data_IF_152657582038
#
_entry.id   IF_152657582038
#
_cell.length_a   1.000
_cell.length_b   1.000
_cell.length_c   1.000
_cell.angle_alpha   90.00
_cell.angle_beta   90.00
_cell.angle_gamma   90.00
#
_symmetry.space_group_name_H-M   'P 1'
#
loop_
_entity.id
_entity.type
_entity.pdbx_description
1 polymer ?
#
# COMPACT_ATOMS: atom_id res chain seq x y z
N UNK A 1 20.50 10.48 22.84
CA UNK A 1 19.43 11.01 22.69
C UNK A 1 19.15 12.51 23.88
N UNK A 2 18.98 13.50 23.16
CA UNK A 2 18.92 14.60 24.48
C UNK A 2 17.85 14.46 24.66
N UNK A 3 17.38 14.74 26.42
CA UNK A 3 16.60 14.56 27.07
C UNK A 3 16.75 16.33 27.48
N UNK A 4 15.22 16.81 26.68
CA UNK A 4 14.83 18.49 26.96
C UNK A 4 13.96 18.88 25.94
N UNK A 5 13.78 19.73 26.61
CA UNK A 5 12.18 20.99 25.66
C UNK A 5 13.01 21.46 24.53
N UNK A 6 12.61 21.11 23.34
CA UNK A 6 12.65 21.94 22.04
C UNK A 6 12.07 23.28 21.74
N UNK A 7 12.30 24.20 21.50
CA UNK A 7 11.64 25.47 21.00
C UNK A 7 11.09 25.45 19.67
N UNK A 8 10.22 25.63 18.86
CA UNK A 8 10.00 25.84 17.56
C UNK A 8 8.81 27.04 17.06
N UNK A 9 9.66 27.93 16.51
CA UNK A 9 8.66 28.91 15.93
C UNK A 9 7.95 28.47 15.06
N UNK A 10 6.52 29.03 15.13
CA UNK A 10 5.11 28.43 14.53
C UNK A 10 4.97 29.60 13.74
N UNK A 11 4.07 29.89 12.86
CA UNK A 11 3.11 31.35 12.45
C UNK A 11 1.99 31.38 12.97
N UNK A 12 1.61 32.20 13.82
CA UNK A 12 0.25 33.26 14.29
C UNK A 12 -0.79 32.07 14.57
N UNK A 13 -1.77 32.42 12.55
CA UNK A 13 -2.44 31.37 12.51
C UNK A 13 -2.20 29.95 13.07
N UNK A 14 -1.32 29.56 13.02
CA UNK A 14 -1.51 27.86 12.98
C UNK A 14 -1.38 28.18 14.83
N UNK A 15 -0.83 29.05 15.82
CA UNK A 15 -1.09 28.94 16.91
C UNK A 15 -2.62 28.97 17.53
N UNK A 16 -3.62 29.73 16.15
CA UNK A 16 -4.59 30.38 16.51
C UNK A 16 -5.55 28.73 16.25
N UNK A 17 -5.34 27.89 15.23
CA UNK A 17 -5.72 26.70 15.19
C UNK A 17 -5.51 25.94 16.37
N UNK A 18 -4.19 25.85 16.76
CA UNK A 18 -4.01 25.05 17.96
C UNK A 18 -4.56 25.28 19.40
N UNK A 19 -4.96 26.53 19.57
CA UNK A 19 -5.67 27.40 20.14
C UNK A 19 -7.11 26.65 20.43
N UNK A 20 -7.82 26.93 19.28
CA UNK A 20 -8.92 26.39 19.05
C UNK A 20 -9.06 24.72 19.83
N UNK A 21 -8.12 23.60 18.71
CA UNK A 21 -8.22 22.46 19.55
C UNK A 21 -8.31 22.42 20.67
N UNK A 22 -6.84 22.77 21.39
CA UNK A 22 -6.77 22.79 22.71
C UNK A 22 -8.09 22.96 23.88
N UNK A 23 -8.49 23.93 23.21
CA UNK A 23 -9.89 24.54 23.89
C UNK A 23 -10.84 23.25 23.75
N UNK A 24 -11.22 22.91 22.34
CA UNK A 24 -12.34 22.38 22.59
C UNK A 24 -11.96 20.56 23.45
N UNK A 25 -10.61 20.21 22.82
CA UNK A 25 -10.35 19.01 23.65
C UNK A 25 -9.80 19.06 24.97
N UNK A 26 -10.22 20.27 25.72
CA UNK A 26 -9.39 20.39 26.94
C UNK A 26 -8.03 19.99 27.28
N UNK A 27 -7.11 20.02 25.97
CA UNK A 27 -6.13 19.29 26.25
C UNK A 27 -4.65 20.20 26.05
N UNK A 28 -3.63 20.58 26.52
CA UNK A 28 -3.05 21.55 26.31
C UNK A 28 -1.61 21.37 25.41
N UNK A 29 -1.47 22.56 25.03
CA UNK A 29 -0.78 22.94 23.45
C UNK A 29 0.01 22.00 22.63
N UNK A 30 1.13 21.98 24.16
CA UNK A 30 2.01 20.50 23.61
C UNK A 30 1.26 19.22 22.84
N UNK A 31 0.33 18.41 23.77
CA UNK A 31 -0.33 17.55 23.28
C UNK A 31 -0.95 17.29 21.93
N UNK A 32 -1.58 18.13 21.50
CA UNK A 32 -2.05 19.03 20.72
C UNK A 32 -1.08 18.85 19.35
N UNK A 33 0.11 19.11 19.67
CA UNK A 33 1.01 19.43 18.83
C UNK A 33 1.78 18.32 18.44
N UNK A 34 2.07 17.27 19.74
CA UNK A 34 2.56 16.10 19.72
C UNK A 34 1.81 15.05 18.51
N UNK A 35 0.33 15.11 19.54
CA UNK A 35 -0.45 14.37 18.22
C UNK A 35 -0.26 14.58 16.90
N UNK A 36 -1.02 15.84 16.38
CA UNK A 36 -0.41 16.36 15.13
C UNK A 36 0.87 15.71 14.47
N UNK A 37 1.96 15.52 15.10
CA UNK A 37 3.31 15.26 14.49
C UNK A 37 3.42 13.98 14.69
N UNK A 38 2.99 12.98 15.92
CA UNK A 38 2.83 11.30 15.53
C UNK A 38 1.52 11.07 14.27
N UNK A 39 0.74 11.96 14.17
CA UNK A 39 0.06 11.39 13.38
C UNK A 39 0.55 12.00 11.79
N UNK A 40 0.95 12.61 11.58
CA UNK A 40 2.06 13.17 10.25
C UNK A 40 2.94 11.74 9.78
N UNK A 41 3.79 11.72 10.89
CA UNK A 41 4.59 11.23 10.91
C UNK A 41 3.98 9.19 10.82
N UNK A 42 3.05 8.85 11.31
CA UNK A 42 2.25 7.81 11.10
C UNK A 42 1.31 7.88 9.49
N UNK A 43 1.66 8.80 9.07
CA UNK A 43 0.95 8.92 7.55
C UNK A 43 2.06 8.92 6.35
N UNK A 44 3.03 9.51 6.94
CA UNK A 44 4.22 9.30 6.11
C UNK A 44 4.66 7.92 5.95
N UNK A 45 5.01 7.26 7.01
CA UNK A 45 4.86 5.56 7.15
C UNK A 45 4.26 4.65 6.61
N UNK A 46 3.22 4.91 6.33
CA UNK A 46 2.21 4.70 5.82
C UNK A 46 2.02 4.26 4.37
N UNK A 47 2.35 5.96 3.24
CA UNK A 47 3.06 6.52 2.43
C UNK A 47 3.72 5.31 2.00
N UNK A 48 4.57 5.62 2.76
CA UNK A 48 6.45 4.57 2.01
C UNK A 48 5.65 3.34 2.32
N UNK A 49 5.29 2.35 2.94
CA UNK A 49 4.57 0.99 3.19
C UNK A 49 3.47 0.80 1.91
N UNK A 50 3.23 1.89 1.38
CA UNK A 50 1.76 1.62 0.35
C UNK A 50 3.00 1.59 -0.76
N UNK A 51 3.82 2.02 -1.09
CA UNK A 51 4.61 2.60 -1.98
C UNK A 51 5.67 1.33 -2.14
N UNK A 52 5.70 1.03 -1.21
CA UNK A 52 7.00 -0.65 -0.82
C UNK A 52 5.98 -1.73 -1.39
N UNK A 53 4.58 -1.68 -0.82
CA UNK A 53 4.20 -2.74 -1.79
C UNK A 53 3.66 -2.93 -2.96
N UNK A 54 3.56 -1.78 -3.72
CA UNK A 54 3.39 -1.56 -5.12
C UNK A 54 4.81 -1.82 -5.95
N UNK A 55 5.59 -1.45 -5.48
CA UNK A 55 6.80 -2.40 -6.01
C UNK A 55 6.50 -3.81 -5.57
N UNK A 56 6.58 -4.13 -4.77
CA UNK A 56 6.38 -5.78 -4.35
C UNK A 56 5.72 -6.04 -5.62
N UNK A 57 3.91 -5.48 -5.87
CA UNK A 57 3.28 -6.19 -6.82
C UNK A 57 3.95 -6.33 -8.01
N UNK A 58 4.57 -5.21 -8.69
CA UNK A 58 5.42 -4.86 -9.77
C UNK A 58 6.08 -5.95 -10.06
N UNK A 59 7.28 -6.07 -9.46
CA UNK A 59 8.35 -7.07 -9.56
C UNK A 59 7.90 -8.28 -9.51
N UNK A 60 7.26 -8.85 -8.57
CA UNK A 60 6.67 -9.81 -8.40
C UNK A 60 5.55 -10.58 -9.81
N UNK A 61 4.98 -9.54 -10.38
CA UNK A 61 4.16 -10.11 -11.33
C UNK A 61 5.29 -10.19 -12.55
N UNK A 62 6.17 -9.08 -12.95
CA UNK A 62 6.64 -8.95 -14.13
C UNK A 62 8.01 -10.59 -14.10
N UNK A 63 7.91 -10.37 -12.81
CA UNK A 63 9.27 -11.75 -13.07
C UNK A 63 7.78 -13.19 -13.27
N UNK A 64 6.71 -13.04 -12.84
CA UNK A 64 5.67 -14.46 -13.47
C UNK A 64 5.55 -14.26 -15.15
N UNK A 65 5.79 -12.65 -15.58
CA UNK A 65 5.16 -12.52 -17.34
C UNK A 65 6.60 -13.08 -17.98
N UNK A 66 7.57 -12.79 -17.03
CA UNK A 66 8.99 -13.01 -17.55
C UNK A 66 9.21 -14.57 -17.89
N UNK A 67 9.22 -15.52 -16.68
CA UNK A 67 9.08 -16.72 -16.56
C UNK A 67 8.02 -17.31 -17.60
N UNK A 68 7.23 -16.95 -18.17
CA UNK A 68 6.18 -17.34 -18.90
C UNK A 68 6.63 -17.15 -20.04
N UNK A 69 7.02 -16.59 -20.27
CA UNK A 69 7.54 -15.74 -21.73
C UNK A 69 9.26 -17.02 -22.41
N UNK A 70 9.82 -16.94 -20.99
CA UNK A 70 11.21 -17.95 -21.12
C UNK A 70 10.70 -19.23 -21.06
N UNK A 71 9.61 -19.99 -20.54
CA UNK A 71 8.88 -21.15 -20.59
C UNK A 71 8.25 -21.09 -22.00
N UNK A 72 7.50 -20.71 -22.60
CA UNK A 72 7.09 -20.14 -23.93
C UNK A 72 8.06 -20.96 -25.12
N UNK A 73 9.29 -20.10 -24.58
CA UNK A 73 10.36 -20.17 -25.21
C UNK A 73 11.57 -21.77 -25.06
N UNK A 74 10.68 -22.49 -24.28
CA UNK A 74 11.54 -23.63 -23.63
C UNK A 74 13.11 -23.39 -22.94
N UNK A 75 13.00 -22.09 -22.00
CA UNK A 75 14.51 -21.56 -21.67
C UNK A 75 14.25 -21.97 -20.34
N UNK A 76 13.26 -22.39 -19.48
CA UNK A 76 13.26 -22.92 -18.33
C UNK A 76 12.21 -24.04 -18.17
N UNK A 77 11.79 -24.66 -17.10
CA UNK A 77 11.15 -25.60 -16.55
C UNK A 77 9.68 -24.88 -16.46
N UNK A 78 8.42 -25.76 -15.74
CA UNK A 78 7.55 -25.47 -15.30
C UNK A 78 8.04 -24.91 -13.67
N UNK A 79 8.96 -25.64 -12.96
CA UNK A 79 9.23 -25.63 -11.77
C UNK A 79 9.28 -23.92 -11.82
N UNK A 80 10.05 -22.98 -12.08
CA UNK A 80 11.01 -21.98 -12.01
C UNK A 80 9.21 -21.03 -12.45
N UNK A 81 8.69 -21.34 -12.87
CA UNK A 81 6.99 -20.51 -13.51
C UNK A 81 6.36 -20.74 -12.06
N UNK A 82 6.25 -22.11 -11.24
CA UNK A 82 5.49 -22.15 -10.08
C UNK A 82 6.31 -21.68 -8.92
N UNK A 83 7.45 -21.35 -9.06
CA UNK A 83 8.15 -20.54 -7.72
C UNK A 83 7.91 -19.26 -8.01
N UNK A 84 7.85 -18.35 -9.25
CA UNK A 84 7.71 -17.01 -9.55
C UNK A 84 5.85 -16.91 -9.30
N UNK A 85 5.33 -17.93 -9.60
CA UNK A 85 3.72 -17.63 -9.40
C UNK A 85 3.26 -17.74 -7.94
N UNK A 86 4.14 -18.67 -7.10
CA UNK A 86 3.87 -18.79 -5.59
C UNK A 86 4.56 -17.09 -4.96
N UNK A 87 5.64 -16.75 -5.52
CA UNK A 87 6.25 -14.98 -4.92
C UNK A 87 5.01 -14.71 -5.30
N UNK A 88 4.06 -14.32 -6.48
CA UNK A 88 2.94 -13.36 -6.87
C UNK A 88 2.07 -13.74 -5.63
N UNK A 89 1.55 -15.03 -5.31
CA UNK A 89 0.72 -15.17 -4.30
C UNK A 89 0.90 -14.89 -3.15
N UNK A 90 1.71 -15.34 -2.83
CA UNK A 90 2.40 -14.60 -1.26
C UNK A 90 1.73 -13.43 -1.31
N UNK A 91 2.97 -12.35 -2.21
CA UNK A 91 2.30 -10.80 -2.29
C UNK A 91 1.31 -10.12 -2.03
N UNK A 92 0.39 -10.75 -2.77
CA UNK A 92 -1.01 -10.50 -2.86
C UNK A 92 -1.75 -11.08 -1.18
N UNK A 93 -1.32 -12.25 -0.87
CA UNK A 93 -1.76 -12.56 0.53
C UNK A 93 -1.09 -11.47 1.61
N UNK A 94 -0.05 -11.11 1.21
CA UNK A 94 0.32 -10.02 2.01
C UNK A 94 -0.22 -8.52 2.35
N UNK A 95 -0.40 -8.72 1.25
CA UNK A 95 -1.43 -7.12 0.55
C UNK A 95 -2.81 -6.82 1.31
N UNK A 96 -3.93 -8.25 0.68
CA UNK A 96 -5.15 -8.48 1.45
C UNK A 96 -4.86 -8.54 3.12
N UNK A 97 -4.02 -9.09 3.64
CA UNK A 97 -4.15 -9.10 4.88
C UNK A 97 -3.44 -7.49 6.00
N UNK A 98 -2.85 -7.26 5.28
CA UNK A 98 -2.22 -5.53 5.21
C UNK A 98 -3.08 -4.26 5.30
N UNK A 99 -4.02 -4.13 4.05
CA UNK A 99 -5.07 -3.25 3.68
C UNK A 99 -6.18 -3.88 3.39
N UNK A 100 -6.53 -5.08 4.10
CA UNK A 100 -7.78 -5.57 3.12
C UNK A 100 -8.76 -5.15 2.26
N UNK A 101 -7.94 -5.32 1.44
CA UNK A 101 -8.34 -5.19 -0.10
C UNK A 101 -8.29 -6.84 -0.73
N UNK A 102 -9.32 -7.38 -1.48
CA UNK A 102 -9.67 -8.46 -2.14
C UNK A 102 -8.05 -8.72 -3.19
N UNK A 103 -7.74 -9.44 -2.88
CA UNK A 103 -6.63 -9.93 -4.27
C UNK A 103 -7.42 -11.72 -4.86
N UNK A 104 -8.24 -11.90 -4.05
CA UNK A 104 -8.51 -13.55 -5.19
C UNK A 104 -8.52 -13.44 -5.94
N UNK A 105 -9.46 -12.70 -6.76
CA UNK A 105 -9.66 -12.64 -8.07
C UNK A 105 -8.21 -12.46 -9.20
N UNK A 106 -7.48 -11.42 -8.63
CA UNK A 106 -5.88 -11.57 -9.39
C UNK A 106 -5.24 -12.72 -9.47
N UNK A 107 -5.33 -13.64 -8.33
CA UNK A 107 -4.95 -14.69 -8.22
C UNK A 107 -5.55 -15.51 -9.06
N UNK A 108 -6.63 -15.92 -8.85
CA UNK A 108 -7.52 -16.43 -9.86
C UNK A 108 -6.83 -16.38 -11.29
N UNK A 109 -7.17 -15.33 -11.98
CA UNK A 109 -6.55 -15.20 -13.42
C UNK A 109 -5.36 -15.21 -13.30
N UNK A 110 -4.68 -14.68 -12.25
CA UNK A 110 -3.18 -14.94 -12.65
C UNK A 110 -2.94 -16.92 -12.74
N UNK A 111 -3.68 -17.53 -12.22
CA UNK A 111 -4.04 -18.73 -12.16
C UNK A 111 -4.02 -19.51 -13.77
N UNK A 112 -5.29 -18.79 -14.16
CA UNK A 112 -5.47 -18.72 -15.96
C UNK A 112 -4.34 -18.65 -16.84
N UNK A 113 -4.27 -17.30 -16.51
CA UNK A 113 -2.42 -16.68 -16.77
C UNK A 113 -1.52 -17.63 -17.23
N UNK A 114 -1.37 -18.65 -16.49
CA UNK A 114 0.14 -19.59 -15.64
C UNK A 114 -0.32 -21.16 -16.64
N UNK A 115 -1.63 -21.03 -16.89
CA UNK A 115 -2.15 -22.11 -16.97
C UNK A 115 -1.82 -22.39 -19.10
N UNK A 116 -3.13 -20.80 -19.01
CA UNK A 116 -3.13 -20.38 -20.95
C UNK A 116 -2.33 -19.16 -20.56
N UNK A 117 -1.26 -19.02 -21.61
CA UNK A 117 -0.21 -17.65 -21.60
C UNK A 117 -0.89 -17.19 -23.10
N UNK A 118 -1.67 -16.05 -22.60
CA UNK A 118 -2.16 -15.69 -23.95
C UNK A 118 -2.36 -13.86 -23.64
N UNK A 119 -2.33 -13.53 -24.85
CA UNK A 119 -2.57 -11.49 -24.80
C UNK A 119 -3.77 -11.51 -23.74
N UNK A 120 -4.97 -12.03 -24.34
CA UNK A 120 -5.86 -11.66 -23.47
C UNK A 120 -6.02 -11.98 -21.94
N UNK A 121 -5.65 -13.08 -21.27
CA UNK A 121 -5.64 -13.41 -19.44
C UNK A 121 -4.52 -12.58 -19.27
N UNK A 122 -3.43 -12.33 -19.99
CA UNK A 122 -2.04 -11.04 -19.31
C UNK A 122 -2.89 -9.82 -19.04
N UNK A 123 -3.90 -9.62 -20.32
CA UNK A 123 -4.48 -7.61 -20.31
C UNK A 123 -5.16 -8.06 -19.48
N UNK A 124 -5.82 -8.93 -18.39
CA UNK A 124 -6.94 -9.01 -17.56
C UNK A 124 -6.11 -8.89 -16.21
N UNK A 125 -5.01 -9.53 -16.21
CA UNK A 125 -4.19 -9.67 -14.75
C UNK A 125 -4.07 -7.80 -14.36
N UNK A 126 -3.37 -7.59 -15.89
CA UNK A 126 -2.69 -6.09 -16.06
C UNK A 126 -3.65 -5.04 -15.40
N UNK A 127 -4.74 -5.46 -16.05
CA UNK A 127 -5.68 -4.25 -15.53
C UNK A 127 -5.94 -4.04 -14.21
N UNK A 128 -6.05 -5.47 -13.72
CA UNK A 128 -6.30 -5.60 -12.04
C UNK A 128 -5.10 -4.91 -10.85
N UNK A 129 -4.67 -5.17 -11.67
CA UNK A 129 -2.82 -4.58 -10.75
C UNK A 129 -3.19 -3.37 -10.86
N UNK A 130 -3.38 -2.19 -11.95
CA UNK A 130 -3.58 -1.27 -11.98
C UNK A 130 -4.51 -0.59 -11.07
N UNK A 131 -5.99 -1.55 -11.26
CA UNK A 131 -7.00 -1.17 -10.37
C UNK A 131 -6.30 -1.45 -8.77
N UNK A 132 -5.33 -2.04 -8.68
CA UNK A 132 -4.98 -2.44 -7.34
C UNK A 132 -4.03 -1.45 -6.58
N UNK A 133 -3.21 -0.97 -7.39
CA UNK A 133 -2.13 0.00 -7.33
C UNK A 133 -2.77 1.15 -6.90
N UNK A 134 -3.49 1.59 -8.00
CA UNK A 134 -4.51 2.85 -7.71
C UNK A 134 -5.09 2.94 -6.58
N UNK A 135 -5.85 1.50 -5.45
CA UNK A 135 -6.34 1.58 -4.05
C UNK A 135 -5.43 1.84 -3.68
N UNK A 136 -4.03 1.03 -3.71
CA UNK A 136 -2.66 1.69 -2.37
C UNK A 136 -2.55 2.79 -2.53
N UNK A 137 -2.71 3.31 -3.79
CA UNK A 137 -1.76 5.14 -3.77
C UNK A 137 -3.11 6.08 -3.10
N UNK A 138 -4.44 5.31 -2.83
CA UNK A 138 -5.35 6.56 -1.89
C UNK A 138 -5.05 6.27 -0.44
N UNK A 139 -4.82 7.52 -0.22
CA UNK A 139 -4.91 7.81 1.39
C UNK A 139 -6.38 8.11 1.60
N UNK A 140 -6.97 6.87 1.93
CA UNK A 140 -8.24 6.97 2.90
C UNK A 140 -7.33 7.56 4.19
N UNK A 141 -7.86 8.69 4.52
CA UNK A 141 -8.17 9.48 6.22
C UNK A 141 -8.96 8.91 6.72
N UNK A 142 -8.62 7.91 7.57
CA UNK A 142 -10.05 6.95 8.28
C UNK A 142 -10.74 8.12 9.37
N UNK A 143 -10.31 9.36 9.07
CA UNK A 143 -11.85 10.15 9.96
C UNK A 143 -12.92 10.23 9.00
N UNK A 144 -13.29 10.35 7.58
CA UNK A 144 -14.91 10.24 6.97
C UNK A 144 -15.88 8.90 7.41
N UNK A 145 -15.35 8.28 8.38
CA UNK A 145 -16.36 6.61 8.73
C UNK A 145 -16.67 6.56 10.52
N UNK A 146 -16.16 7.63 10.74
CA UNK A 146 -16.80 7.57 12.67
C UNK A 146 -17.55 8.70 12.48
N UNK A 147 -17.93 9.68 12.03
CA UNK A 147 -19.27 11.00 12.04
C UNK A 147 -20.21 10.49 11.49
N UNK A 148 -21.05 9.52 11.29
CA UNK A 148 -22.19 9.22 10.81
C UNK A 148 -22.77 7.72 11.67
N UNK A 149 -23.24 7.94 13.15
CA UNK A 149 -24.29 7.36 13.80
C UNK A 149 -24.26 8.21 15.36
#
# INVERSE_FOLDING_TARGET
MSKGWKRINVPAPICDVIDRIKKKERSPRWKVVARAILTYAKYDQEIDRRIWYIFKIMQSYAYLKISLELKKNRMIDDNYVQYNFSRFKKTMKQIHSRFRVDTRRIVKDASEMVERFTGSNIGKVNEQIKELIKVLLIIESEEESKEVV
#
